data_IF_340319167570
#
_entry.id   IF_340319167570
#
_cell.length_a   1.000
_cell.length_b   1.000
_cell.length_c   1.000
_cell.angle_alpha   90.00
_cell.angle_beta   90.00
_cell.angle_gamma   90.00
#
_symmetry.space_group_name_H-M   'P 1'
#
loop_
_entity.id
_entity.type
_entity.pdbx_description
1 polymer ?
#
# COMPACT_ATOMS: atom_id res chain seq x y z
N UNK A 1 31.99 6.25 4.65
CA UNK A 1 30.49 5.47 4.83
C UNK A 1 29.96 5.17 3.79
N UNK A 2 30.21 3.85 3.08
CA UNK A 2 29.56 3.33 1.98
C UNK A 2 27.85 3.86 1.42
N UNK A 3 27.92 4.05 0.46
CA UNK A 3 26.63 4.57 0.08
C UNK A 3 26.03 3.04 -0.40
N UNK A 4 24.94 3.05 0.12
CA UNK A 4 24.21 1.81 -0.32
C UNK A 4 23.53 2.08 -1.70
N UNK A 5 23.43 0.66 -2.79
CA UNK A 5 22.74 1.21 -3.68
C UNK A 5 21.60 1.11 -3.14
N UNK A 6 20.86 1.29 -4.53
CA UNK A 6 19.52 1.27 -4.24
C UNK A 6 18.23 0.00 -3.96
N UNK A 7 19.28 -1.40 -4.57
CA UNK A 7 18.91 -2.37 -4.04
C UNK A 7 19.02 -2.91 -2.94
N UNK A 8 20.37 -2.48 -2.10
CA UNK A 8 20.44 -2.66 -0.87
C UNK A 8 19.36 -1.83 0.23
N UNK A 9 19.33 -0.92 -0.26
CA UNK A 9 18.32 0.18 0.46
C UNK A 9 16.29 0.08 0.51
N UNK A 10 16.64 -1.40 -0.41
CA UNK A 10 15.07 -1.76 -1.03
C UNK A 10 14.66 -2.69 -0.19
N UNK A 11 16.28 -3.68 -0.09
CA UNK A 11 16.12 -4.98 0.87
C UNK A 11 16.30 -4.93 1.96
N UNK A 12 16.24 -3.62 2.55
CA UNK A 12 16.48 -3.49 4.34
C UNK A 12 15.49 -2.99 5.08
N UNK A 13 14.71 -2.54 3.47
CA UNK A 13 13.44 -1.74 4.42
C UNK A 13 12.44 -2.49 5.15
N UNK A 14 12.23 -1.87 6.09
CA UNK A 14 10.93 -2.62 7.02
C UNK A 14 9.59 -2.48 6.77
N UNK A 15 9.31 -2.63 5.70
CA UNK A 15 8.09 -2.74 4.95
C UNK A 15 6.78 -3.02 5.61
N UNK A 16 5.75 -2.47 6.28
CA UNK A 16 4.41 -2.45 6.87
C UNK A 16 3.43 -3.39 5.83
N UNK A 17 2.87 -4.20 6.54
CA UNK A 17 1.39 -4.85 5.67
C UNK A 17 0.40 -4.02 5.24
N UNK A 18 0.22 -4.34 3.84
CA UNK A 18 -0.61 -3.44 3.04
C UNK A 18 -1.58 -3.27 3.79
N UNK A 19 -2.47 -4.07 4.42
CA UNK A 19 -3.75 -3.79 4.82
C UNK A 19 -3.74 -2.58 5.98
N UNK A 20 -2.62 -2.55 6.57
CA UNK A 20 -2.78 -1.48 7.80
C UNK A 20 -2.14 -0.19 6.90
N UNK A 21 -1.58 0.12 5.98
CA UNK A 21 -1.68 1.03 5.07
C UNK A 21 -2.62 1.32 4.05
N UNK A 22 -3.78 0.60 3.97
CA UNK A 22 -5.19 0.56 3.77
C UNK A 22 -5.78 1.01 4.36
N UNK A 23 -5.64 0.77 5.93
CA UNK A 23 -6.40 1.31 7.22
C UNK A 23 -5.68 2.72 7.43
N UNK A 24 -4.51 3.18 7.45
CA UNK A 24 -4.24 4.38 7.47
C UNK A 24 -4.59 5.47 6.32
N UNK A 25 -5.07 4.82 5.24
CA UNK A 25 -5.43 6.06 3.93
C UNK A 25 -6.96 5.96 4.17
N UNK A 26 -7.85 4.78 5.44
CA UNK A 26 -8.84 4.90 5.18
C UNK A 26 -9.70 4.36 4.24
N UNK A 27 -9.17 3.10 3.24
CA UNK A 27 -9.20 2.41 2.65
C UNK A 27 -9.64 0.86 3.75
N UNK A 28 -11.17 0.43 3.30
CA UNK A 28 -11.51 -0.35 4.00
C UNK A 28 -11.46 -1.89 3.68
N UNK A 29 -11.05 -3.04 4.40
CA UNK A 29 -10.57 -4.33 3.94
C UNK A 29 -10.93 -4.84 2.75
N UNK A 30 -12.70 -4.85 2.72
CA UNK A 30 -13.32 -5.64 1.70
C UNK A 30 -12.87 -4.70 -0.01
N UNK A 31 -12.17 -3.55 -0.22
CA UNK A 31 -12.05 -2.73 -0.95
C UNK A 31 -9.96 -3.22 -1.39
N UNK A 32 -9.80 -3.74 -0.88
CA UNK A 32 -8.36 -3.81 -0.73
C UNK A 32 -8.09 -5.65 -1.52
N UNK A 33 -7.52 -5.80 -2.17
CA UNK A 33 -7.19 -7.14 -2.45
C UNK A 33 -5.89 -7.39 -2.37
N UNK A 34 -5.37 -8.28 -1.67
CA UNK A 34 -4.32 -8.02 -1.32
C UNK A 34 -3.13 -9.47 -2.59
N UNK A 35 -2.46 -9.24 -2.62
CA UNK A 35 -1.33 -9.85 -3.43
C UNK A 35 -0.11 -10.14 -2.70
N UNK A 36 -0.05 -11.17 -1.41
CA UNK A 36 0.92 -11.76 -0.29
C UNK A 36 0.76 -10.18 0.82
N UNK A 37 1.79 -9.68 1.14
CA UNK A 37 1.80 -8.57 2.32
C UNK A 37 1.94 -7.40 1.85
N UNK A 38 2.64 -6.65 1.09
CA UNK A 38 2.86 -5.76 0.80
C UNK A 38 2.52 -5.16 -0.53
N UNK A 39 1.55 -5.66 -1.06
CA UNK A 39 1.38 -5.33 -2.24
C UNK A 39 -0.56 -5.67 -2.42
N UNK A 40 -1.40 -4.86 -2.86
CA UNK A 40 -2.38 -5.14 -3.15
C UNK A 40 -3.27 -3.83 -4.26
N UNK A 41 -4.84 -4.61 -5.14
CA UNK A 41 -5.13 -4.01 -5.79
C UNK A 41 -6.20 -2.70 -4.83
N UNK A 42 -6.87 -2.04 -5.23
CA UNK A 42 -7.97 -1.18 -4.75
C UNK A 42 -9.06 -1.28 -5.83
N UNK A 43 -10.02 -1.74 -5.01
CA UNK A 43 -11.06 -2.13 -5.77
C UNK A 43 -11.49 -0.63 -6.47
N UNK A 44 -12.89 -1.15 -7.66
CA UNK A 44 -12.81 -0.20 -8.71
C UNK A 44 -13.85 0.57 -8.05
N UNK A 45 -15.20 -0.17 -7.44
CA UNK A 45 -16.26 0.47 -6.25
C UNK A 45 -15.87 1.83 -5.24
N UNK A 46 -14.82 1.77 -4.46
CA UNK A 46 -14.30 2.52 -3.81
C UNK A 46 -13.46 3.61 -4.17
N UNK A 47 -12.79 3.35 -5.57
CA UNK A 47 -12.24 4.23 -6.42
C UNK A 47 -13.62 5.37 -6.77
N UNK A 48 -14.70 4.90 -6.95
CA UNK A 48 -15.83 5.52 -7.89
C UNK A 48 -16.43 6.08 -6.29
N UNK A 49 -16.63 5.19 -5.84
CA UNK A 49 -17.04 6.67 -4.50
C UNK A 49 -16.18 7.34 -4.28
N UNK A 50 -14.90 7.70 -4.27
CA UNK A 50 -14.71 9.04 -3.75
C UNK A 50 -14.37 9.74 -5.10
N UNK A 51 -14.92 9.91 -6.22
CA UNK A 51 -15.52 10.77 -7.12
C UNK A 51 -16.11 11.99 -6.72
N UNK A 52 -15.50 13.31 -6.74
CA UNK A 52 -15.81 14.65 -6.59
C UNK A 52 -15.65 14.87 -4.74
N UNK A 53 -15.00 14.13 -4.31
CA UNK A 53 -13.86 14.47 -2.98
C UNK A 53 -13.51 15.49 -3.20
N UNK A 54 -13.06 16.60 -2.19
CA UNK A 54 -11.81 17.97 -2.65
C UNK A 54 -10.99 17.27 -2.59
#
# INVERSE_FOLDING_TARGET
MAIKTDIEIAREAKKRPIMEIGAKLGIPSEHLLPYGHDKAKVGQEFIKSLAGRP
#
